data_IF_616697053248
#
_entry.id   IF_616697053248
#
_cell.length_a   1.000
_cell.length_b   1.000
_cell.length_c   1.000
_cell.angle_alpha   90.00
_cell.angle_beta   90.00
_cell.angle_gamma   90.00
#
_symmetry.space_group_name_H-M   'P 1'
#
loop_
_entity.id
_entity.type
_entity.pdbx_description
1 polymer ?
#
# COMPACT_ATOMS: atom_id res chain seq x y z
N UNK A 1 -38.82 67.51 -30.87
CA UNK A 1 -39.04 66.36 -29.84
C UNK A 1 -37.38 65.75 -30.49
N UNK A 2 -36.68 65.57 -29.31
CA UNK A 2 -35.07 65.28 -29.77
C UNK A 2 -35.47 63.57 -29.17
N UNK A 3 -35.23 62.42 -29.76
CA UNK A 3 -35.63 61.37 -29.33
C UNK A 3 -33.90 60.56 -28.80
N UNK A 4 -33.54 60.10 -27.48
CA UNK A 4 -32.43 60.18 -27.11
C UNK A 4 -32.24 58.28 -27.27
N UNK A 5 -32.06 57.66 -27.73
CA UNK A 5 -31.81 56.43 -28.22
C UNK A 5 -30.55 55.86 -26.81
N UNK A 6 -30.84 55.47 -25.84
CA UNK A 6 -29.81 54.97 -24.46
C UNK A 6 -29.54 53.62 -25.16
N UNK A 7 -28.11 52.97 -25.81
CA UNK A 7 -27.50 52.44 -25.83
C UNK A 7 -27.23 51.56 -24.73
N UNK A 8 -27.56 50.61 -24.60
CA UNK A 8 -27.27 49.48 -23.38
C UNK A 8 -26.10 48.76 -23.60
N UNK A 9 -25.16 49.22 -23.15
CA UNK A 9 -24.09 48.05 -23.58
C UNK A 9 -23.65 47.05 -22.21
N UNK A 10 -24.01 46.15 -22.75
CA UNK A 10 -24.17 44.98 -21.82
C UNK A 10 -22.42 44.42 -22.05
N UNK A 11 -21.54 44.33 -21.27
CA UNK A 11 -20.39 44.06 -20.49
C UNK A 11 -20.61 42.73 -20.47
N UNK A 12 -20.49 41.65 -21.59
CA UNK A 12 -19.95 40.08 -21.16
C UNK A 12 -18.74 40.57 -21.05
N UNK A 13 -18.30 39.93 -19.48
CA UNK A 13 -17.45 39.70 -19.13
C UNK A 13 -17.29 38.06 -19.35
N UNK A 14 -16.03 37.79 -20.13
CA UNK A 14 -16.26 36.22 -20.11
C UNK A 14 -15.74 35.39 -18.59
N UNK A 15 -16.89 34.83 -18.11
CA UNK A 15 -16.30 33.78 -17.40
C UNK A 15 -15.93 33.08 -17.89
N UNK A 16 -14.35 32.71 -17.62
CA UNK A 16 -13.54 31.40 -17.13
C UNK A 16 -13.81 30.86 -16.23
N UNK A 17 -14.94 29.82 -17.07
CA UNK A 17 -15.21 28.46 -16.08
C UNK A 17 -13.84 27.90 -15.88
N UNK A 18 -12.59 28.09 -15.04
CA UNK A 18 -11.19 27.38 -14.81
C UNK A 18 -12.31 25.96 -14.40
N UNK A 19 -12.24 25.43 -15.86
CA UNK A 19 -12.33 23.11 -15.43
C UNK A 19 -11.51 23.22 -14.19
N UNK A 20 -11.93 22.77 -13.25
CA UNK A 20 -11.08 22.19 -12.14
C UNK A 20 -10.57 20.85 -12.67
N UNK A 21 -9.42 21.05 -13.53
CA UNK A 21 -8.67 19.16 -13.82
C UNK A 21 -9.11 18.33 -12.92
N UNK A 22 -9.64 17.64 -12.86
CA UNK A 22 -10.07 16.32 -12.06
C UNK A 22 -9.57 15.61 -11.32
N UNK A 23 -7.75 15.64 -11.13
CA UNK A 23 -6.76 15.38 -10.74
C UNK A 23 -6.36 16.28 -9.72
N UNK A 24 -6.59 17.63 -9.43
CA UNK A 24 -6.02 18.17 -8.19
C UNK A 24 -6.01 18.12 -6.92
N UNK A 25 -6.97 17.33 -6.94
CA UNK A 25 -7.60 16.65 -5.39
C UNK A 25 -7.38 15.24 -4.83
N UNK A 26 -6.99 14.50 -5.72
CA UNK A 26 -6.71 13.23 -5.99
C UNK A 26 -5.71 12.96 -4.42
N UNK A 27 -5.56 12.44 -3.23
CA UNK A 27 -4.48 11.94 -2.59
C UNK A 27 -4.41 10.28 -2.91
N UNK A 28 -3.03 10.09 -2.93
CA UNK A 28 -2.43 8.86 -2.89
C UNK A 28 -2.15 8.62 -1.56
N UNK A 29 -1.90 7.25 -0.70
CA UNK A 29 -0.78 7.39 0.38
C UNK A 29 -1.06 5.79 0.31
N UNK A 30 0.40 5.31 1.15
CA UNK A 30 1.04 4.28 1.24
C UNK A 30 0.54 4.02 2.24
N UNK A 31 -0.03 3.21 2.83
CA UNK A 31 -0.58 2.71 4.26
C UNK A 31 0.58 1.83 4.57
N UNK A 32 0.91 1.61 6.03
CA UNK A 32 1.68 0.46 6.67
C UNK A 32 0.67 0.00 7.53
N UNK A 33 0.88 -1.14 7.89
CA UNK A 33 -0.23 -1.45 9.26
C UNK A 33 0.99 -2.51 9.68
N UNK A 34 0.91 -2.10 10.98
CA UNK A 34 1.65 -3.10 12.00
C UNK A 34 1.96 -4.41 12.34
N UNK A 35 2.46 -5.46 12.28
CA UNK A 35 2.48 -6.87 12.78
C UNK A 35 0.95 -6.99 13.94
N UNK A 36 0.30 -7.88 13.19
CA UNK A 36 -0.75 -8.74 14.21
C UNK A 36 -0.27 -10.07 14.76
N UNK A 37 -0.94 -10.56 15.70
CA UNK A 37 -0.92 -11.89 16.75
C UNK A 37 -1.41 -12.91 15.55
N UNK A 38 -1.93 -12.64 14.53
CA UNK A 38 -2.15 -13.94 13.65
C UNK A 38 -1.47 -14.50 12.73
N UNK A 39 -0.96 -15.57 12.62
CA UNK A 39 -0.12 -16.08 11.59
C UNK A 39 0.46 -15.41 10.30
N UNK A 40 -1.02 -15.15 10.01
CA UNK A 40 -0.88 -14.00 8.28
C UNK A 40 -0.52 -13.00 8.70
N UNK A 41 -0.67 -12.14 9.73
CA UNK A 41 -0.40 -10.88 10.42
C UNK A 41 0.58 -10.59 10.96
N UNK A 42 1.91 -11.57 10.82
CA UNK A 42 3.11 -11.52 11.86
C UNK A 42 4.34 -10.77 10.96
N UNK A 43 4.02 -9.97 9.50
CA UNK A 43 4.95 -9.85 8.98
C UNK A 43 4.27 -7.87 8.69
N UNK A 44 3.18 -8.04 8.94
CA UNK A 44 3.05 -7.03 8.76
C UNK A 44 1.66 -6.28 7.72
N UNK A 45 1.20 -5.54 7.05
CA UNK A 45 0.58 -5.25 6.04
C UNK A 45 0.89 -4.28 5.12
N UNK A 46 0.53 -4.10 3.93
CA UNK A 46 1.12 -2.48 3.16
C UNK A 46 -0.14 -2.71 1.93
N UNK A 47 -0.96 -1.87 2.16
CA UNK A 47 -1.87 -1.48 0.99
C UNK A 47 -1.48 0.12 0.30
N UNK A 48 -3.00 0.36 -0.57
CA UNK A 48 -2.71 1.93 -1.10
C UNK A 48 -4.16 2.28 -0.87
N UNK A 49 -4.03 3.76 -0.33
CA UNK A 49 -5.46 4.29 -0.27
C UNK A 49 -5.17 5.13 -1.18
N UNK A 50 -6.60 5.56 -2.18
CA UNK A 50 -7.09 6.45 -2.93
C UNK A 50 -8.12 6.79 -2.56
N UNK A 51 -8.10 8.75 -2.40
CA UNK A 51 -9.09 9.27 -1.84
C UNK A 51 -9.20 10.44 -3.24
N UNK A 52 -10.16 10.36 -4.05
CA UNK A 52 -10.55 11.60 -4.72
C UNK A 52 -12.20 12.01 -4.08
N UNK A 53 -11.81 13.31 -3.47
CA UNK A 53 -13.24 13.94 -3.53
C UNK A 53 -13.86 14.32 -4.13
N UNK A 54 -13.42 14.75 -5.22
CA UNK A 54 -14.87 15.00 -6.13
C UNK A 54 -15.25 14.04 -6.81
N UNK A 55 -15.57 13.18 -6.76
CA UNK A 55 -15.85 11.82 -7.01
C UNK A 55 -16.28 10.86 -5.91
N UNK A 56 -16.32 11.51 -4.23
CA UNK A 56 -16.65 10.83 -3.16
C UNK A 56 -16.14 9.43 -3.20
N UNK A 57 -15.27 9.38 -3.64
CA UNK A 57 -14.31 8.46 -3.36
C UNK A 57 -13.35 8.32 -2.59
N UNK A 58 -13.10 7.29 -1.29
CA UNK A 58 -12.21 6.80 -0.43
C UNK A 58 -12.02 5.31 0.04
N UNK A 59 -10.77 5.10 -0.98
CA UNK A 59 -11.03 3.14 -1.19
C UNK A 59 -9.56 2.87 -1.13
N UNK A 60 -9.29 1.80 0.32
CA UNK A 60 -8.33 1.08 0.30
C UNK A 60 -8.16 -0.26 -0.49
N UNK A 61 -7.03 -0.18 -1.40
CA UNK A 61 -6.72 -1.48 -2.44
C UNK A 61 -5.47 -1.96 -1.63
N UNK A 62 -5.87 -3.31 -1.64
CA UNK A 62 -5.44 -4.55 -0.23
C UNK A 62 -5.04 -5.74 -1.32
N UNK A 63 -4.41 -5.95 -1.39
CA UNK A 63 -2.97 -6.76 -2.54
C UNK A 63 -3.14 -8.07 -1.26
N UNK A 64 -3.34 -9.11 -1.98
CA UNK A 64 -2.68 -10.44 -0.75
C UNK A 64 -4.23 -10.86 0.26
N UNK A 65 -5.41 -10.17 -0.50
CA UNK A 65 -6.38 -11.22 -0.18
C UNK A 65 -6.85 -12.52 -0.55
N UNK A 66 -7.24 -13.87 0.62
CA UNK A 66 -7.05 -15.01 0.14
C UNK A 66 -8.67 -15.54 0.68
N UNK A 67 -9.27 -16.26 0.04
CA UNK A 67 -10.07 -16.80 0.24
C UNK A 67 -9.96 -18.10 1.27
N UNK A 68 -10.27 -18.36 2.79
CA UNK A 68 -9.96 -19.56 3.48
C UNK A 68 -10.51 -21.29 2.75
N UNK A 69 -11.77 -20.75 2.42
CA UNK A 69 -12.77 -21.75 1.93
C UNK A 69 -12.41 -23.26 0.87
N UNK A 70 -11.52 -21.80 0.08
CA UNK A 70 -10.41 -22.91 -1.07
C UNK A 70 -10.16 -24.25 -1.32
N UNK A 71 -11.09 -25.48 -1.55
CA UNK A 71 -10.61 -26.72 -1.35
C UNK A 71 -8.79 -27.03 -1.18
N UNK A 72 -8.34 -27.87 -0.25
CA UNK A 72 -7.38 -27.74 -0.12
C UNK A 72 -6.32 -26.81 0.27
N UNK A 73 -6.76 -25.36 0.55
CA UNK A 73 -6.36 -24.56 1.25
C UNK A 73 -4.72 -24.61 1.36
N UNK A 74 -4.73 -25.48 2.92
CA UNK A 74 -3.31 -25.67 3.12
C UNK A 74 -2.75 -26.02 2.57
N UNK A 75 -2.68 -27.30 1.71
CA UNK A 75 -1.88 -28.07 1.18
C UNK A 75 -1.30 -27.15 -0.58
N UNK A 76 -1.87 -26.24 -0.91
CA UNK A 76 -1.71 -25.08 -1.74
C UNK A 76 -1.20 -23.80 -1.53
N UNK A 77 -1.76 -23.85 -0.17
CA UNK A 77 -0.68 -22.75 0.04
C UNK A 77 0.52 -22.94 0.76
N UNK A 78 0.90 -24.35 1.26
CA UNK A 78 2.55 -24.70 1.46
C UNK A 78 2.91 -25.14 -0.03
N UNK A 79 2.25 -25.07 -0.88
CA UNK A 79 2.86 -25.72 -2.14
C UNK A 79 3.17 -24.56 -3.21
N UNK A 80 2.88 -23.35 -2.85
CA UNK A 80 3.10 -21.86 -3.15
C UNK A 80 1.63 -21.81 -4.31
N UNK A 81 0.85 -22.38 -4.62
CA UNK A 81 -0.24 -23.03 -5.32
C UNK A 81 -1.34 -21.54 -5.07
N UNK A 82 -1.30 -20.85 -3.84
CA UNK A 82 -2.71 -20.59 -3.46
C UNK A 82 -2.68 -19.32 -4.64
N UNK A 83 -4.03 -18.64 -5.33
CA UNK A 83 -4.37 -17.89 -5.52
C UNK A 83 -4.51 -16.46 -4.93
N UNK A 84 -4.40 -15.18 -4.86
CA UNK A 84 -4.19 -14.01 -4.37
C UNK A 84 -5.58 -13.38 -4.84
N UNK A 85 -5.99 -12.20 -4.43
CA UNK A 85 -6.65 -10.78 -5.23
C UNK A 85 -6.25 -10.14 -4.69
N UNK A 86 -6.56 -8.78 -5.56
CA UNK A 86 -6.57 -7.45 -5.10
C UNK A 86 -7.88 -6.71 -4.90
N UNK A 87 -8.56 -6.31 -4.00
CA UNK A 87 -9.52 -6.15 -3.57
C UNK A 87 -9.59 -4.38 -3.03
N UNK A 88 -10.85 -3.66 -3.55
CA UNK A 88 -10.99 -2.42 -2.99
C UNK A 88 -12.30 -2.20 -1.71
N UNK A 89 -11.94 -1.82 -0.79
CA UNK A 89 -12.23 -1.88 0.54
C UNK A 89 -12.99 -0.10 1.19
N UNK A 90 -13.98 0.19 1.22
CA UNK A 90 -14.03 1.68 1.50
C UNK A 90 -13.27 1.97 2.88
N UNK A 91 -12.65 3.11 2.80
CA UNK A 91 -11.91 3.48 4.16
C UNK A 91 -11.97 3.02 5.57
N UNK A 92 -13.64 3.62 6.24
CA UNK A 92 -14.05 3.53 6.80
C UNK A 92 -14.20 2.07 7.35
N UNK A 93 -14.37 0.99 6.43
CA UNK A 93 -14.36 -0.59 6.74
C UNK A 93 -12.71 -0.85 7.05
N UNK A 94 -12.03 -0.57 6.20
CA UNK A 94 -10.22 -0.71 6.46
C UNK A 94 -9.65 0.04 8.03
N UNK A 95 -10.14 0.84 8.26
CA UNK A 95 -10.22 1.59 9.87
C UNK A 95 -10.36 0.89 11.00
N UNK A 96 -11.96 0.59 10.77
CA UNK A 96 -12.49 -0.60 12.21
C UNK A 96 -11.96 -1.55 11.97
N UNK A 97 -11.37 -2.61 10.97
CA UNK A 97 -10.59 -3.45 10.92
C UNK A 97 -9.74 -3.46 12.11
N UNK A 98 -8.56 -2.56 11.22
CA UNK A 98 -7.21 -2.40 11.92
C UNK A 98 -7.28 -1.86 13.82
N UNK A 99 -8.60 -1.00 14.08
CA UNK A 99 -8.77 -0.45 15.08
C UNK A 99 -9.16 -1.87 15.79
N UNK A 100 -9.77 -2.49 15.48
CA UNK A 100 -10.66 -4.06 16.13
C UNK A 100 -9.75 -5.06 16.59
N UNK A 101 -8.18 -5.20 15.75
CA UNK A 101 -7.18 -5.34 15.83
C UNK A 101 -6.22 -5.34 16.74
N UNK A 102 -6.08 -3.86 17.11
CA UNK A 102 -5.00 -2.74 17.91
C UNK A 102 -3.86 -2.86 16.83
N UNK A 103 -4.05 -2.82 16.11
CA UNK A 103 -2.62 -2.52 15.11
C UNK A 103 -2.75 -1.47 14.88
N UNK A 104 -1.31 -0.73 14.28
CA UNK A 104 -1.03 0.63 14.08
C UNK A 104 -1.11 1.03 12.65
N UNK A 105 -1.52 1.70 11.93
CA UNK A 105 -1.78 2.16 10.48
C UNK A 105 -1.08 3.61 10.41
N UNK A 106 0.20 3.30 9.36
CA UNK A 106 0.64 4.85 8.96
C UNK A 106 0.38 5.31 7.65
N UNK A 107 -0.19 6.24 7.12
CA UNK A 107 -0.23 6.59 5.98
C UNK A 107 0.85 7.52 5.50
N UNK A 108 1.98 7.28 4.37
CA UNK A 108 2.60 8.04 3.89
C UNK A 108 1.84 8.53 2.32
N UNK A 109 1.78 10.16 2.57
CA UNK A 109 1.36 10.77 1.91
C UNK A 109 2.27 10.83 0.23
N UNK A 110 1.59 10.27 -1.23
CA UNK A 110 2.25 10.42 -2.17
C UNK A 110 2.71 11.74 -2.33
N UNK A 111 3.55 12.52 -3.05
CA UNK A 111 3.90 13.68 -3.75
C UNK A 111 3.37 13.72 -5.10
N UNK A 112 2.39 13.53 -5.67
CA UNK A 112 1.89 13.20 -6.91
C UNK A 112 1.71 14.35 -7.90
N UNK A 113 1.79 14.10 -8.81
CA UNK A 113 1.48 15.97 -9.83
C UNK A 113 -0.65 14.94 -10.38
N UNK A 114 -1.07 15.77 -10.89
CA UNK A 114 -2.22 15.35 -11.12
C UNK A 114 -2.36 14.22 -12.22
N UNK A 115 -1.04 13.86 -13.12
CA UNK A 115 -1.07 13.19 -14.13
C UNK A 115 -0.48 11.47 -13.76
N UNK A 116 0.25 11.93 -12.94
CA UNK A 116 0.60 10.56 -11.68
C UNK A 116 -0.66 10.19 -11.05
N UNK A 117 -1.76 11.02 -10.27
CA UNK A 117 -2.81 10.61 -9.65
C UNK A 117 -3.70 9.35 -10.95
N UNK A 118 -3.90 10.18 -12.08
CA UNK A 118 -4.53 9.55 -12.60
C UNK A 118 -4.14 8.25 -13.21
N UNK A 119 -2.54 8.21 -13.00
CA UNK A 119 -2.09 7.21 -13.42
C UNK A 119 -2.15 5.78 -12.41
N UNK A 120 -2.43 6.10 -11.35
CA UNK A 120 -2.90 5.21 -9.80
C UNK A 120 -4.25 5.19 -9.94
N UNK A 121 -5.13 6.15 -10.61
CA UNK A 121 -6.65 5.59 -10.89
C UNK A 121 -6.64 4.75 -12.02
N UNK A 122 -6.04 4.94 -12.67
CA UNK A 122 -6.02 3.84 -13.98
C UNK A 122 -5.32 1.91 -13.83
N UNK A 123 -4.29 2.09 -12.70
CA UNK A 123 -3.39 0.94 -12.36
C UNK A 123 -4.44 0.78 -11.13
N UNK A 124 -5.06 1.52 -9.90
CA UNK A 124 -5.59 0.38 -8.96
C UNK A 124 -6.96 -0.01 -9.49
N UNK A 125 -7.48 0.65 -10.75
CA UNK A 125 -9.06 0.19 -11.07
C UNK A 125 -8.94 -1.26 -11.54
N UNK A 126 -7.66 -0.62 -12.66
CA UNK A 126 -7.27 -2.39 -14.00
C UNK A 126 -7.46 -3.12 -12.67
N UNK A 127 -6.47 -3.21 -11.40
CA UNK A 127 -6.16 -4.61 -10.84
C UNK A 127 -7.29 -4.98 -9.74
N UNK A 128 -8.77 -4.13 -9.83
CA UNK A 128 -9.56 -4.72 -9.21
C UNK A 128 -10.93 -5.50 -10.33
N UNK A 129 -10.15 -5.40 -11.83
CA UNK A 129 -11.17 -5.74 -12.94
C UNK A 129 -11.17 -7.40 -12.56
N UNK A 130 -12.38 -8.18 -12.98
CA UNK A 130 -12.43 -9.53 -12.81
C UNK A 130 -11.26 -10.35 -13.21
N UNK A 131 -11.06 -9.89 -14.42
CA UNK A 131 -9.92 -10.44 -15.52
C UNK A 131 -8.36 -10.41 -14.81
N UNK A 132 -8.14 -9.70 -14.12
CA UNK A 132 -6.92 -9.05 -13.53
C UNK A 132 -6.74 -9.06 -12.08
N UNK A 133 -7.90 -9.00 -11.46
CA UNK A 133 -7.81 -8.89 -9.94
C UNK A 133 -7.14 -10.60 -9.12
N UNK A 134 -7.05 -11.55 -9.91
CA UNK A 134 -6.67 -12.71 -9.41
C UNK A 134 -4.88 -12.94 -10.07
N UNK A 135 -4.16 -12.99 -8.94
CA UNK A 135 -2.91 -13.30 -9.40
C UNK A 135 -2.21 -14.59 -8.51
N UNK A 136 -1.16 -15.04 -8.57
CA UNK A 136 0.17 -16.16 -7.83
C UNK A 136 0.52 -15.44 -6.86
N UNK A 137 0.37 -15.23 -5.72
CA UNK A 137 1.10 -15.28 -4.40
C UNK A 137 2.34 -15.81 -4.17
N UNK A 138 3.47 -15.04 -4.26
CA UNK A 138 4.49 -15.28 -3.55
C UNK A 138 5.09 -14.15 -2.23
N UNK A 139 5.27 -15.44 -1.05
CA UNK A 139 5.39 -14.27 0.01
C UNK A 139 6.49 -13.64 0.17
N UNK A 140 7.67 -13.45 -1.01
CA UNK A 140 9.12 -13.52 -0.82
C UNK A 140 9.01 -12.36 -1.50
N UNK A 141 8.29 -12.64 -2.98
CA UNK A 141 8.92 -11.94 -4.15
C UNK A 141 7.66 -11.12 -4.90
N UNK A 142 6.36 -11.57 -4.52
CA UNK A 142 4.98 -11.30 -5.25
C UNK A 142 4.23 -11.14 -4.02
N UNK A 143 4.22 -10.01 -3.08
CA UNK A 143 3.19 -10.05 -1.73
C UNK A 143 2.81 -8.74 -1.50
N UNK A 144 1.86 -8.42 -0.76
CA UNK A 144 1.23 -7.21 -0.88
C UNK A 144 2.16 -5.78 -0.85
N UNK A 145 3.49 -5.89 -0.38
CA UNK A 145 4.40 -4.50 -0.34
C UNK A 145 5.22 -4.51 -1.58
N UNK A 146 5.50 -5.66 -2.08
CA UNK A 146 5.92 -5.83 -3.53
C UNK A 146 4.56 -5.45 -4.59
N UNK A 147 3.56 -5.43 -4.30
CA UNK A 147 2.84 -4.95 -5.42
C UNK A 147 2.49 -3.78 -5.48
N UNK A 148 2.35 -3.59 -4.40
CA UNK A 148 2.03 -1.87 -3.89
C UNK A 148 3.72 -1.24 -4.27
N UNK A 149 4.66 -1.72 -3.89
CA UNK A 149 5.89 -0.93 -4.56
C UNK A 149 5.77 -0.77 -6.03
N UNK A 150 5.57 -2.21 -6.87
CA UNK A 150 5.32 -2.01 -8.47
C UNK A 150 4.92 -1.18 -8.76
N UNK A 151 3.53 -0.43 -7.94
CA UNK A 151 2.30 0.12 -8.20
C UNK A 151 2.92 1.57 -8.70
N UNK A 152 3.45 2.18 -7.40
CA UNK A 152 4.18 3.37 -7.19
C UNK A 152 5.23 3.59 -8.40
N UNK A 153 5.73 2.34 -8.53
CA UNK A 153 6.80 2.21 -9.52
C UNK A 153 6.52 2.88 -10.95
N UNK A 154 5.39 1.96 -11.22
CA UNK A 154 4.62 2.52 -12.58
C UNK A 154 4.53 3.56 -12.67
N UNK A 155 3.43 3.98 -11.37
CA UNK A 155 2.40 5.16 -11.58
C UNK A 155 3.33 6.33 -11.09
N UNK A 156 4.54 6.40 -11.34
CA UNK A 156 5.34 7.48 -10.81
C UNK A 156 6.32 8.08 -12.48
N UNK A 157 6.18 9.45 -12.19
CA UNK A 157 6.90 9.88 -13.40
C UNK A 157 8.70 10.23 -13.37
N UNK A 158 9.50 10.06 -13.65
CA UNK A 158 10.74 9.93 -13.16
C UNK A 158 11.35 8.60 -12.78
N UNK A 159 12.99 9.29 -12.16
CA UNK A 159 13.54 7.99 -11.39
C UNK A 159 13.33 8.14 -10.14
N UNK A 160 12.91 6.77 -9.49
CA UNK A 160 13.25 6.91 -8.46
C UNK A 160 14.33 6.74 -7.39
N UNK A 161 14.48 7.07 -6.46
CA UNK A 161 15.76 6.92 -5.85
C UNK A 161 15.45 6.58 -4.34
N UNK A 162 15.57 5.61 -4.01
CA UNK A 162 14.94 5.21 -2.41
C UNK A 162 16.39 5.32 -1.36
N UNK A 163 15.71 5.13 -0.44
CA UNK A 163 16.79 5.39 0.99
C UNK A 163 17.57 4.18 1.71
N UNK A 164 18.39 3.60 1.06
CA UNK A 164 18.47 2.11 1.41
C UNK A 164 19.13 2.01 2.59
N UNK A 165 18.63 1.14 3.89
CA UNK A 165 19.80 0.83 4.96
C UNK A 165 21.05 -0.08 3.85
N UNK A 166 22.48 -0.02 4.51
CA UNK A 166 23.41 -0.39 4.14
C UNK A 166 23.64 -1.54 4.77
N UNK A 167 22.86 -1.79 5.51
CA UNK A 167 23.56 -3.20 6.13
C UNK A 167 22.73 -4.44 5.36
N UNK A 168 23.54 -5.73 4.82
CA UNK A 168 23.07 -6.44 3.82
C UNK A 168 22.54 -7.58 4.88
N UNK A 169 21.23 -8.34 4.17
CA UNK A 169 20.52 -8.73 4.87
C UNK A 169 20.11 -10.72 4.20
N UNK A 170 19.66 -11.56 5.04
CA UNK A 170 19.08 -12.83 3.99
C UNK A 170 17.45 -12.76 4.17
N UNK A 171 16.78 -13.24 3.43
CA UNK A 171 14.90 -13.17 3.83
C UNK A 171 15.64 -14.04 5.43
N UNK A 172 15.69 -14.94 5.55
CA UNK A 172 15.90 -15.45 6.92
C UNK A 172 16.13 -14.46 8.33
N UNK A 173 17.18 -13.63 7.73
CA UNK A 173 17.55 -12.90 8.71
C UNK A 173 16.62 -11.82 9.28
N UNK A 174 15.88 -11.10 8.55
CA UNK A 174 14.70 -10.50 8.29
C UNK A 174 13.29 -11.35 8.98
N UNK A 175 12.95 -12.17 8.42
CA UNK A 175 11.74 -13.05 8.90
C UNK A 175 12.04 -13.74 10.37
N UNK A 176 13.34 -13.72 10.76
CA UNK A 176 13.55 -14.00 12.49
C UNK A 176 13.22 -12.43 13.07
N UNK A 177 13.51 -11.25 12.91
CA UNK A 177 13.22 -9.83 13.68
C UNK A 177 11.82 -9.95 14.03
N UNK A 178 10.79 -10.88 12.93
CA UNK A 178 9.35 -10.60 13.27
C UNK A 178 8.85 -11.71 14.09
N UNK A 179 9.38 -12.91 13.81
CA UNK A 179 8.83 -14.29 14.44
C UNK A 179 9.92 -14.35 16.07
N UNK A 180 10.92 -13.80 16.12
CA UNK A 180 11.70 -13.92 17.38
C UNK A 180 10.73 -14.59 18.70
N UNK A 181 9.36 -13.97 19.22
CA UNK A 181 8.61 -13.74 19.77
C UNK A 181 7.81 -15.01 19.70
N UNK A 182 7.58 -16.08 18.95
CA UNK A 182 7.03 -17.01 18.24
C UNK A 182 7.80 -18.53 17.83
N UNK A 183 8.50 -19.15 18.86
CA UNK A 183 9.68 -20.05 18.32
C UNK A 183 8.97 -21.20 17.51
N UNK A 184 7.67 -21.46 17.65
CA UNK A 184 7.11 -22.46 16.28
C UNK A 184 7.12 -21.73 15.22
N UNK A 185 6.42 -20.57 14.86
CA UNK A 185 6.45 -20.16 13.69
C UNK A 185 7.46 -20.20 13.18
N UNK A 186 8.83 -19.75 13.75
CA UNK A 186 9.91 -19.51 13.37
C UNK A 186 10.91 -20.64 12.61
N UNK A 187 10.59 -21.95 13.62
CA UNK A 187 11.12 -23.26 13.05
C UNK A 187 9.96 -23.49 11.78
N UNK A 188 8.66 -23.52 11.94
CA UNK A 188 7.45 -23.75 10.64
C UNK A 188 8.37 -23.15 9.60
N UNK A 189 8.28 -21.67 9.70
CA UNK A 189 8.99 -20.82 7.74
C UNK A 189 9.98 -21.12 8.03
N UNK A 190 11.21 -21.38 9.25
CA UNK A 190 12.60 -21.94 8.69
C UNK A 190 12.08 -23.36 7.63
N UNK A 191 11.40 -24.44 8.53
CA UNK A 191 11.56 -25.57 7.72
C UNK A 191 10.75 -25.49 6.39
N UNK A 192 9.97 -24.43 5.99
CA UNK A 192 9.05 -24.80 4.89
C UNK A 192 9.64 -23.88 4.00
N UNK A 193 10.22 -22.70 3.94
CA UNK A 193 11.10 -22.27 3.17
C UNK A 193 12.58 -22.45 2.54
N UNK A 194 13.10 -23.22 3.29
CA UNK A 194 14.02 -24.15 2.87
C UNK A 194 15.60 -23.08 2.86
N UNK A 195 16.56 -23.44 2.34
CA UNK A 195 17.72 -22.61 2.04
C UNK A 195 17.94 -21.79 0.92
N UNK A 196 16.97 -21.48 0.34
CA UNK A 196 16.55 -20.35 -0.54
C UNK A 196 16.72 -19.01 0.26
N UNK A 197 16.06 -18.93 1.39
CA UNK A 197 15.89 -17.85 2.03
C UNK A 197 17.54 -17.24 2.55
N UNK A 198 18.56 -18.48 2.75
CA UNK A 198 19.73 -17.63 3.25
C UNK A 198 20.45 -16.80 2.42
N UNK A 199 19.83 -16.68 1.17
CA UNK A 199 20.29 -15.58 0.10
C UNK A 199 20.77 -14.43 0.46
N UNK A 200 21.36 -13.30 -0.27
CA UNK A 200 21.93 -11.98 0.56
C UNK A 200 21.18 -11.50 -0.50
N UNK A 201 20.12 -10.30 0.22
CA UNK A 201 19.14 -9.52 -0.78
C UNK A 201 19.63 -8.69 -1.12
N UNK A 202 19.57 -8.00 -2.48
CA UNK A 202 19.32 -6.85 -3.21
C UNK A 202 18.21 -5.84 -2.08
N UNK A 203 18.92 -4.44 -1.71
CA UNK A 203 18.21 -3.38 -0.93
C UNK A 203 16.43 -3.82 -1.41
N UNK A 204 16.28 -3.63 -2.94
CA UNK A 204 14.82 -3.69 -3.35
C UNK A 204 14.34 -5.08 -2.29
N UNK A 205 14.56 -5.95 -2.80
CA UNK A 205 14.29 -7.69 -1.92
C UNK A 205 13.98 -7.29 -0.85
N UNK A 206 14.64 -6.42 0.16
CA UNK A 206 14.25 -6.39 1.58
C UNK A 206 12.72 -5.73 2.33
N UNK A 207 12.38 -4.96 0.58
CA UNK A 207 11.43 -4.21 0.97
C UNK A 207 9.93 -5.54 0.53
N UNK A 208 10.06 -6.87 0.73
CA UNK A 208 8.65 -7.89 0.69
C UNK A 208 8.51 -7.24 2.43
N UNK A 209 9.06 -6.80 3.35
CA UNK A 209 8.46 -6.46 4.67
C UNK A 209 7.79 -5.03 4.20
N UNK A 210 6.45 -4.90 4.83
CA UNK A 210 5.90 -3.45 5.06
C UNK A 210 6.64 -2.39 5.75
N UNK A 211 7.21 -2.29 6.86
CA UNK A 211 8.23 -1.69 7.29
C UNK A 211 9.62 -1.72 6.84
N UNK A 212 9.66 -2.24 6.28
CA UNK A 212 11.37 -2.16 5.42
C UNK A 212 11.10 -1.20 4.16
N UNK A 213 9.72 -1.82 3.54
CA UNK A 213 9.26 -0.43 2.33
C UNK A 213 9.37 0.88 3.03
N UNK A 214 8.34 0.86 4.22
CA UNK A 214 8.08 2.17 4.73
C UNK A 214 8.90 3.11 5.31
N UNK A 215 10.19 2.50 5.13
CA UNK A 215 11.59 3.31 5.82
C UNK A 215 12.38 3.32 4.62
N UNK A 216 12.47 2.66 3.04
CA UNK A 216 12.66 3.25 1.97
C UNK A 216 11.96 4.05 1.33
N UNK A 217 10.89 4.27 1.65
CA UNK A 217 10.07 5.28 0.75
C UNK A 217 9.89 6.80 1.27
N UNK A 218 10.56 6.58 2.77
CA UNK A 218 9.85 7.96 3.98
C UNK A 218 11.25 9.25 2.97
N UNK A 219 12.10 9.11 2.90
CA UNK A 219 13.31 9.53 2.27
C UNK A 219 13.40 9.49 0.72
N UNK A 220 12.78 9.36 0.40
CA UNK A 220 12.77 8.95 -1.57
C UNK A 220 12.92 9.79 -1.99
N UNK A 221 13.29 10.40 -3.52
CA UNK A 221 13.31 11.45 -4.22
C UNK A 221 13.08 10.74 -5.65
N UNK A 222 12.58 11.46 -6.13
CA UNK A 222 11.86 10.94 -7.95
C UNK A 222 12.37 12.04 -8.36
N UNK A 223 14.05 12.10 -9.54
CA UNK A 223 14.34 12.49 -10.53
C UNK A 223 13.49 12.66 -12.06
N UNK A 224 13.36 13.88 -12.49
CA UNK A 224 12.90 14.18 -13.78
C UNK A 224 14.01 14.41 -14.78
N UNK A 225 13.48 14.45 -16.33
CA UNK A 225 14.69 14.30 -16.88
C UNK A 225 15.41 15.42 -16.94
N UNK A 226 15.07 16.91 -16.38
CA UNK A 226 15.42 18.20 -16.05
C UNK A 226 16.38 18.17 -14.92
N UNK A 227 16.69 16.89 -14.02
CA UNK A 227 16.89 16.86 -13.15
C UNK A 227 17.00 17.98 -11.59
N UNK A 228 15.15 18.46 -11.82
CA UNK A 228 14.64 18.74 -10.59
C UNK A 228 14.07 17.23 -9.67
N UNK A 229 15.00 17.93 -8.33
CA UNK A 229 13.71 16.72 -7.58
C UNK A 229 13.15 17.33 -6.84
N UNK A 230 12.02 15.84 -6.47
CA UNK A 230 10.95 16.34 -5.44
C UNK A 230 10.98 14.88 -4.57
N UNK A 231 10.78 15.40 -3.26
CA UNK A 231 10.11 13.90 -2.43
C UNK A 231 8.80 13.41 -2.97
N UNK A 232 9.25 12.14 -2.88
CA UNK A 232 8.36 10.97 -2.78
C UNK A 232 7.14 11.02 -1.85
N UNK A 233 7.15 10.99 -0.60
CA UNK A 233 6.73 11.30 0.44
C UNK A 233 6.13 12.57 0.63
N UNK A 234 5.14 13.14 0.62
CA UNK A 234 4.74 14.72 1.09
C UNK A 234 4.68 14.87 2.61
N UNK A 235 4.03 14.04 3.17
CA UNK A 235 3.45 13.88 4.62
C UNK A 235 3.56 12.07 5.07
N UNK A 236 4.13 11.85 6.38
CA UNK A 236 3.53 10.72 6.96
C UNK A 236 2.98 10.95 8.47
N UNK A 237 1.88 10.32 8.30
CA UNK A 237 0.50 10.23 9.08
C UNK A 237 0.53 9.35 9.98
N UNK A 238 0.61 8.88 11.23
CA UNK A 238 -0.25 7.76 12.18
C UNK A 238 -1.72 8.30 12.11
N UNK A 239 -2.15 7.22 11.01
CA UNK A 239 -3.43 6.78 11.51
C UNK A 239 -4.49 6.39 12.80
N UNK A 240 -3.71 5.15 12.83
CA UNK A 240 -4.28 4.73 14.52
C UNK A 240 -2.77 4.52 15.11
N UNK A 241 -2.50 4.51 16.36
CA UNK A 241 -2.14 3.95 17.28
C UNK A 241 -1.72 2.41 17.64
N UNK A 242 -0.96 2.00 17.50
CA UNK A 242 -0.82 0.25 18.15
C UNK A 242 -1.58 0.33 19.60
N UNK A 243 -2.48 -0.73 20.22
CA UNK A 243 -3.27 -0.92 21.20
C UNK A 243 -2.82 -2.21 21.66
N UNK A 244 -1.86 -2.35 22.66
CA UNK A 244 -1.25 -3.43 23.33
C UNK A 244 -2.56 -4.01 23.99
N UNK A 245 -2.95 -3.87 24.45
CA UNK A 245 -4.50 -3.87 25.20
C UNK A 245 -5.65 -4.78 24.48
N UNK A 246 -5.47 -4.40 23.15
CA UNK A 246 -6.58 -5.15 22.74
C UNK A 246 -5.35 -6.16 21.94
N UNK A 247 -5.12 -6.66 21.86
CA UNK A 247 -3.83 -7.40 21.26
C UNK A 247 -3.93 -8.64 22.43
N UNK A 248 -3.61 -8.49 23.62
CA UNK A 248 -3.32 -8.96 24.32
C UNK A 248 -5.00 -10.08 25.14
N UNK A 249 -5.99 -9.47 24.76
CA UNK A 249 -7.26 -10.27 24.68
C UNK A 249 -7.86 -10.63 23.51
N UNK A 250 -7.05 -11.14 22.70
CA UNK A 250 -7.37 -11.60 21.43
C UNK A 250 -6.58 -13.00 21.27
N UNK A 251 -4.92 -12.67 21.82
CA UNK A 251 -4.57 -14.10 22.55
C UNK A 251 -5.19 -15.24 23.32
N UNK A 252 -5.98 -15.95 22.77
CA UNK A 252 -6.06 -17.35 23.52
C UNK A 252 -4.72 -17.95 24.08
N UNK A 253 -4.45 -17.93 25.15
CA UNK A 253 -2.78 -18.67 25.54
C UNK A 253 -3.34 -20.25 25.32
N UNK A 254 -3.49 -20.65 24.84
CA UNK A 254 -3.73 -22.12 24.25
C UNK A 254 -3.21 -22.57 23.30
N UNK A 255 -2.18 -23.47 23.37
CA UNK A 255 -1.32 -24.17 22.30
C UNK A 255 -2.28 -24.37 21.48
N UNK A 256 -1.81 -25.06 19.71
CA UNK A 256 -2.98 -25.11 19.51
C UNK A 256 -2.49 -26.84 19.78
N UNK A 257 -3.64 -28.35 19.32
CA UNK A 257 -3.62 -28.99 19.93
C UNK A 257 -2.84 -30.02 19.20
#
# INVERSE_FOLDING_TARGET
MKNIIFLLAVLLTPFAIQAKNGGDDIEISVLTCSPGEEVYSYYGHTAIRYKDPANHLDLVFNYGVFNFNTDNFIWKFVLGETDYMCMASPWNYFIQEYKTRGSSVIAQVLNTTPEEAQNFRNFLFNNIEPNNCIYRYNFLTDNCTMRVMNCVEQCIKGQLSYSWDSTEHTYREILHEYTNAYPWAQEGNDFLLGAEVDTTLSHRATCFIPDYYNKAIEHAVIRNDFQDTRKLVKSTITIIEANPYVRKTSSSDTPPP
#
